data_IF_950796076287
#
_entry.id   IF_950796076287
#
_cell.length_a   1.000
_cell.length_b   1.000
_cell.length_c   1.000
_cell.angle_alpha   90.00
_cell.angle_beta   90.00
_cell.angle_gamma   90.00
#
_symmetry.space_group_name_H-M   'P 1'
#
loop_
_entity.id
_entity.type
_entity.pdbx_description
1 polymer ?
#
# COMPACT_ATOMS: atom_id res chain seq x y z
N UNK A 1 -18.82 -2.29 -12.27
CA UNK A 1 -17.95 -3.17 -12.55
C UNK A 1 -18.07 -5.00 -12.81
N UNK A 2 -17.77 -4.80 -13.81
CA UNK A 2 -18.06 -6.58 -14.36
C UNK A 2 -17.53 -7.42 -13.46
N UNK A 3 -17.42 -8.87 -12.76
CA UNK A 3 -16.77 -9.77 -11.89
C UNK A 3 -16.16 -10.70 -13.20
N UNK A 4 -14.76 -10.44 -12.95
CA UNK A 4 -13.93 -11.40 -13.49
C UNK A 4 -13.51 -12.71 -12.82
N UNK A 5 -13.96 -13.98 -13.35
CA UNK A 5 -13.13 -14.97 -12.61
C UNK A 5 -11.97 -15.64 -12.80
N UNK A 6 -11.07 -15.69 -11.64
CA UNK A 6 -9.65 -16.41 -11.47
C UNK A 6 -9.88 -17.40 -11.34
N UNK A 7 -9.17 -18.36 -11.58
CA UNK A 7 -8.75 -19.81 -11.19
C UNK A 7 -7.68 -19.83 -10.52
N UNK A 8 -7.62 -20.15 -9.42
CA UNK A 8 -6.51 -20.60 -8.67
C UNK A 8 -6.21 -22.11 -8.32
N UNK A 9 -5.01 -22.28 -8.47
CA UNK A 9 -4.29 -23.77 -7.50
C UNK A 9 -3.85 -23.57 -6.58
N UNK A 10 -4.72 -23.62 -4.88
CA UNK A 10 -4.10 -23.64 -3.65
C UNK A 10 -3.88 -24.67 -3.21
N UNK A 11 -2.96 -24.88 -1.94
CA UNK A 11 -3.03 -26.11 -0.95
C UNK A 11 -4.66 -26.37 -0.41
N UNK A 12 -4.70 -27.35 -0.24
CA UNK A 12 -6.11 -27.97 0.33
C UNK A 12 -6.26 -27.54 1.88
N UNK A 13 -5.01 -27.36 2.39
CA UNK A 13 -5.36 -26.57 4.02
C UNK A 13 -5.53 -25.22 3.35
N UNK A 14 -4.83 -24.47 2.98
CA UNK A 14 -5.41 -23.00 2.58
C UNK A 14 -6.90 -22.78 2.65
N UNK A 15 -7.34 -23.76 1.22
CA UNK A 15 -8.90 -23.90 0.23
C UNK A 15 -10.00 -23.80 1.82
N UNK A 16 -9.33 -24.70 2.97
CA UNK A 16 -10.08 -24.79 3.84
C UNK A 16 -10.04 -23.96 5.08
N UNK A 17 -9.21 -23.68 5.06
CA UNK A 17 -8.95 -22.20 6.48
C UNK A 17 -9.49 -21.28 5.65
N UNK A 18 -9.75 -20.32 4.22
CA UNK A 18 -10.83 -19.92 4.19
C UNK A 18 -11.77 -19.65 4.23
N UNK A 19 -12.41 -21.12 3.64
CA UNK A 19 -13.71 -21.49 3.78
C UNK A 19 -14.48 -20.89 5.13
N UNK A 20 -13.68 -21.73 6.08
CA UNK A 20 -13.89 -21.37 7.31
C UNK A 20 -13.85 -19.98 7.91
N UNK A 21 -12.90 -19.03 7.91
CA UNK A 21 -12.37 -17.50 7.61
C UNK A 21 -13.83 -17.27 7.43
N UNK A 22 -14.23 -17.56 5.72
CA UNK A 22 -15.64 -16.72 5.34
C UNK A 22 -16.51 -17.18 5.58
N UNK A 23 -16.95 -18.34 6.52
CA UNK A 23 -18.12 -18.70 6.97
C UNK A 23 -18.42 -18.05 8.26
N UNK A 24 -17.00 -17.57 9.25
CA UNK A 24 -17.30 -16.82 10.52
C UNK A 24 -17.30 -15.49 10.43
N UNK A 25 -17.12 -14.92 9.34
CA UNK A 25 -17.13 -13.68 9.06
C UNK A 25 -18.67 -13.57 8.19
N UNK A 26 -19.38 -14.80 7.69
CA UNK A 26 -20.51 -14.30 6.98
C UNK A 26 -20.56 -13.65 5.58
N UNK A 27 -19.28 -13.78 5.19
CA UNK A 27 -18.84 -13.26 3.76
C UNK A 27 -18.76 -14.55 2.48
N UNK A 28 -18.58 -14.33 1.30
CA UNK A 28 -18.13 -15.55 0.81
C UNK A 28 -16.39 -15.54 1.04
N UNK A 29 -15.80 -16.59 -0.21
CA UNK A 29 -14.54 -16.60 0.14
C UNK A 29 -13.59 -15.68 -0.88
N UNK A 30 -14.75 -14.81 -1.97
CA UNK A 30 -14.40 -14.42 -3.13
C UNK A 30 -13.93 -12.89 -2.42
N UNK A 31 -15.71 -12.44 -1.73
CA UNK A 31 -15.13 -11.32 -0.74
C UNK A 31 -14.07 -11.14 0.33
N UNK A 32 -13.88 -12.42 1.14
CA UNK A 32 -12.34 -12.64 1.95
C UNK A 32 -11.41 -12.40 1.29
N UNK A 33 -11.31 -12.95 -0.30
CA UNK A 33 -10.04 -12.07 -0.97
C UNK A 33 -10.03 -10.72 -1.95
N UNK A 34 -11.34 -10.63 -2.40
CA UNK A 34 -11.18 -9.35 -2.59
C UNK A 34 -10.70 -8.36 -1.35
N UNK A 35 -11.27 -8.26 0.00
CA UNK A 35 -10.87 -7.59 0.71
C UNK A 35 -9.11 -8.02 1.52
N UNK A 36 -8.78 -9.00 1.22
CA UNK A 36 -7.38 -9.20 1.62
C UNK A 36 -6.45 -9.27 0.61
N UNK A 37 -6.76 -8.78 -0.48
CA UNK A 37 -6.20 -8.27 -1.55
C UNK A 37 -5.86 -6.80 -1.31
N UNK A 38 -7.34 -5.84 -1.49
CA UNK A 38 -7.38 -4.64 -0.96
C UNK A 38 -6.73 -3.97 0.34
N UNK A 39 -6.64 -4.73 1.18
CA UNK A 39 -5.62 -4.06 2.49
C UNK A 39 -4.40 -4.66 2.20
N UNK A 40 -3.88 -5.31 1.23
CA UNK A 40 -2.27 -4.96 0.30
C UNK A 40 -2.36 -3.70 0.06
N UNK A 41 -1.87 -2.43 0.83
CA UNK A 41 -1.69 -1.27 -0.28
C UNK A 41 -1.09 -1.56 -1.47
N UNK A 42 -2.17 -1.60 -2.35
CA UNK A 42 -1.26 -0.95 -3.61
C UNK A 42 0.23 -0.90 -3.48
N UNK A 43 1.35 -0.79 -4.18
CA UNK A 43 2.62 -0.02 -4.21
C UNK A 43 2.40 1.40 -4.48
N UNK A 44 2.36 2.13 -3.32
CA UNK A 44 2.51 3.27 -3.59
C UNK A 44 2.60 3.89 -5.17
N UNK A 45 1.86 4.37 -5.32
CA UNK A 45 2.26 5.15 -6.83
C UNK A 45 3.20 5.86 -6.97
N UNK A 46 4.21 5.63 -7.65
CA UNK A 46 5.32 6.82 -7.58
C UNK A 46 4.50 8.05 -7.95
N UNK A 47 5.19 8.94 -6.91
CA UNK A 47 3.99 9.96 -7.53
C UNK A 47 4.86 10.42 -8.26
N UNK A 48 4.43 10.77 -9.40
CA UNK A 48 5.26 11.28 -10.48
C UNK A 48 4.70 12.93 -11.08
N UNK A 49 4.92 14.14 -10.52
CA UNK A 49 4.69 15.26 -10.65
C UNK A 49 4.63 15.39 -12.22
N UNK A 50 3.40 16.47 -12.45
CA UNK A 50 3.33 16.59 -13.58
C UNK A 50 4.43 17.81 -14.10
N UNK A 51 5.10 17.22 -16.07
CA UNK A 51 5.95 17.88 -16.17
C UNK A 51 5.31 19.70 -16.58
N UNK A 52 6.43 20.15 -16.46
CA UNK A 52 6.36 21.95 -16.20
C UNK A 52 5.73 22.14 -14.84
N UNK A 53 5.09 21.32 -14.24
CA UNK A 53 4.51 21.81 -12.60
C UNK A 53 5.61 22.55 -12.24
N UNK A 54 5.30 23.47 -10.87
CA UNK A 54 6.13 23.73 -9.81
C UNK A 54 7.02 22.27 -8.97
N UNK A 55 6.02 21.24 -8.76
CA UNK A 55 6.30 19.66 -7.98
C UNK A 55 7.18 19.28 -9.27
N UNK A 56 7.35 19.48 -10.30
CA UNK A 56 9.03 18.57 -10.95
C UNK A 56 9.61 19.35 -10.68
N UNK A 57 9.75 20.42 -10.89
CA UNK A 57 11.07 21.40 -10.60
C UNK A 57 11.67 21.19 -9.43
N UNK A 58 10.97 21.38 -7.88
CA UNK A 58 10.93 21.22 -6.82
C UNK A 58 11.64 19.57 -7.01
N UNK A 59 11.35 18.34 -7.40
CA UNK A 59 11.49 16.95 -7.29
C UNK A 59 12.63 16.61 -7.69
N UNK A 60 12.73 17.35 -9.44
CA UNK A 60 14.06 17.11 -9.98
C UNK A 60 15.47 17.99 -9.54
N UNK A 61 15.11 18.95 -8.14
CA UNK A 61 16.36 19.55 -7.49
C UNK A 61 16.66 19.14 -6.80
N UNK A 62 15.99 17.53 -6.15
CA UNK A 62 16.92 17.05 -5.21
C UNK A 62 17.66 15.70 -6.02
N UNK A 63 18.74 15.78 -5.61
CA UNK A 63 20.15 14.35 -6.39
C UNK A 63 19.09 13.44 -5.86
N UNK A 64 18.97 12.34 -7.01
CA UNK A 64 18.10 10.99 -6.81
C UNK A 64 19.23 10.30 -5.69
N UNK A 65 19.93 10.55 -5.20
CA UNK A 65 20.67 9.84 -4.51
C UNK A 65 20.21 10.29 -3.07
N UNK A 66 19.59 11.33 -2.72
CA UNK A 66 18.82 11.68 -1.85
C UNK A 66 17.19 11.33 -1.62
N UNK A 67 16.71 10.89 -3.15
CA UNK A 67 15.18 10.62 -2.79
C UNK A 67 14.98 9.01 -2.01
N UNK A 68 14.19 9.48 -0.68
CA UNK A 68 13.74 7.99 -0.22
C UNK A 68 12.70 7.82 -1.33
N UNK A 69 12.38 6.51 -0.96
CA UNK A 69 11.55 5.42 -1.85
C UNK A 69 10.43 5.48 -0.96
N UNK A 70 10.57 5.42 0.47
CA UNK A 70 9.70 4.66 2.00
C UNK A 70 9.57 5.52 2.67
N UNK A 71 9.31 6.48 3.04
CA UNK A 71 9.07 7.54 3.72
C UNK A 71 7.97 7.76 5.34
N UNK A 72 8.52 7.17 5.98
CA UNK A 72 8.15 7.32 7.44
C UNK A 72 7.72 8.47 8.22
N UNK A 73 6.53 9.04 6.88
CA UNK A 73 6.38 10.43 7.50
C UNK A 73 5.98 10.91 8.85
N UNK A 74 5.76 9.83 9.16
CA UNK A 74 5.25 9.65 11.03
C UNK A 74 7.02 10.24 11.99
N UNK A 75 8.00 9.21 11.64
CA UNK A 75 8.74 9.21 12.11
C UNK A 75 9.64 10.67 12.08
N UNK A 76 9.82 11.09 10.35
CA UNK A 76 10.33 12.30 10.35
C UNK A 76 9.77 13.61 11.17
N UNK A 77 8.44 13.61 11.58
CA UNK A 77 8.04 14.54 11.92
C UNK A 77 8.36 14.60 13.16
N UNK A 78 8.52 13.55 13.91
CA UNK A 78 8.37 13.25 15.52
C UNK A 78 10.32 13.69 15.13
N UNK A 79 11.20 13.18 14.42
CA UNK A 79 12.52 13.63 14.73
C UNK A 79 12.67 15.27 14.39
N UNK A 80 12.17 15.93 13.51
CA UNK A 80 12.02 17.48 13.10
C UNK A 80 11.43 17.87 14.35
N UNK A 81 10.48 17.73 15.10
CA UNK A 81 9.94 18.13 16.44
C UNK A 81 11.13 18.25 17.40
N UNK A 82 11.44 16.97 17.59
CA UNK A 82 12.92 17.10 18.72
C UNK A 82 14.18 17.45 18.06
N UNK A 83 13.97 18.19 17.36
CA UNK A 83 15.24 18.85 16.50
C UNK A 83 14.77 20.46 16.74
N UNK A 84 13.40 20.82 16.64
CA UNK A 84 12.97 22.16 16.83
C UNK A 84 13.09 22.46 18.72
N UNK A 85 12.59 21.36 19.31
CA UNK A 85 12.32 21.92 20.32
C UNK A 85 12.97 21.51 21.82
N UNK A 86 14.23 20.41 21.21
CA UNK A 86 15.28 19.91 22.02
C UNK A 86 14.91 18.78 23.43
N UNK A 87 13.66 18.02 22.50
CA UNK A 87 13.19 16.98 23.25
C UNK A 87 13.76 15.43 23.49
#
# INVERSE_FOLDING_TARGET
MSKQTLNLSVEKHIKERAKRIAKERGISVSKLFEEAVEQVEEPIEEYTPKPGSAAERIYNAIPESEKLDNYDYKKLKIDALKDKYDL
#
